data_IF_024804777445
#
_entry.id   IF_024804777445
#
_cell.length_a   1.000
_cell.length_b   1.000
_cell.length_c   1.000
_cell.angle_alpha   90.00
_cell.angle_beta   90.00
_cell.angle_gamma   90.00
#
_symmetry.space_group_name_H-M   'P 1'
#
loop_
_entity.id
_entity.type
_entity.pdbx_description
1 polymer ?
#
# COMPACT_ATOMS: atom_id res chain seq x y z
N UNK A 1 -4.53 7.84 14.48
CA UNK A 1 -3.52 7.04 13.46
C UNK A 1 -4.26 6.36 13.11
N UNK A 2 -4.45 6.99 11.50
CA UNK A 2 -5.19 6.55 10.44
C UNK A 2 -4.60 6.12 8.93
N UNK A 3 -4.84 5.89 8.29
CA UNK A 3 -4.57 5.30 6.42
C UNK A 3 -5.28 4.86 6.06
N UNK A 4 -4.56 5.42 4.64
CA UNK A 4 -6.00 5.64 3.07
C UNK A 4 -4.99 5.07 1.95
N UNK A 5 -6.03 4.57 1.18
CA UNK A 5 -5.26 3.95 -0.10
C UNK A 5 -6.17 4.79 -1.25
N UNK A 6 -5.27 4.88 -2.01
CA UNK A 6 -5.54 5.37 -3.25
C UNK A 6 -5.35 4.54 -4.19
N UNK A 7 -6.34 3.66 -5.10
CA UNK A 7 -6.26 2.86 -6.07
C UNK A 7 -7.16 2.93 -7.29
N UNK A 8 -8.16 3.90 -7.16
CA UNK A 8 -8.90 4.44 -8.08
C UNK A 8 -8.90 5.91 -8.22
N UNK A 9 -9.60 6.44 -9.60
CA UNK A 9 -9.68 7.89 -10.08
C UNK A 9 -9.03 8.29 -10.16
N UNK A 10 -7.83 8.23 -10.41
CA UNK A 10 -6.29 8.47 -10.91
C UNK A 10 -5.59 7.96 -12.21
N UNK A 11 -5.10 9.16 -12.93
CA UNK A 11 -4.56 8.50 -14.34
C UNK A 11 -3.04 7.90 -13.42
N UNK A 12 -2.82 9.24 -13.27
CA UNK A 12 -1.34 8.04 -11.95
C UNK A 12 -1.57 7.85 -10.59
N UNK A 13 -1.07 6.66 -9.93
CA UNK A 13 -1.54 7.02 -8.71
C UNK A 13 -0.22 7.01 -7.80
N UNK A 14 0.90 6.91 -8.19
CA UNK A 14 2.15 7.46 -7.17
C UNK A 14 2.67 8.77 -7.59
N UNK A 15 1.99 10.08 -7.91
CA UNK A 15 2.38 11.09 -8.31
C UNK A 15 2.33 11.97 -6.69
N UNK A 16 3.48 11.76 -6.41
CA UNK A 16 3.85 13.04 -5.32
C UNK A 16 3.67 14.40 -4.85
N UNK A 17 3.44 15.07 -6.37
CA UNK A 17 2.86 16.30 -6.40
C UNK A 17 1.90 16.11 -5.92
N UNK A 18 0.86 15.87 -6.70
CA UNK A 18 -0.75 15.80 -6.02
C UNK A 18 -1.02 15.50 -4.53
N UNK A 19 -0.12 14.78 -4.14
CA UNK A 19 0.01 14.26 -2.36
C UNK A 19 -0.07 15.55 -1.80
N UNK A 20 0.98 16.04 -2.13
CA UNK A 20 2.06 17.37 -1.55
C UNK A 20 0.82 18.29 -1.35
N UNK A 21 -0.22 18.97 -2.81
CA UNK A 21 -0.90 20.03 -2.83
C UNK A 21 -2.30 19.30 -2.26
N UNK A 22 -2.53 17.90 -1.94
CA UNK A 22 -3.39 17.38 -0.99
C UNK A 22 -3.43 17.20 0.14
N UNK A 23 -2.43 17.54 0.84
CA UNK A 23 -2.37 17.50 2.35
C UNK A 23 -1.87 19.08 2.51
N UNK A 24 -1.57 20.37 1.63
CA UNK A 24 -1.63 21.48 1.72
C UNK A 24 -0.16 21.90 2.12
N UNK A 25 0.62 21.26 1.53
CA UNK A 25 2.32 21.23 1.92
C UNK A 25 2.86 20.96 3.05
N UNK A 26 1.95 20.27 3.91
CA UNK A 26 2.67 19.34 5.24
C UNK A 26 4.19 19.31 5.30
N UNK A 27 4.24 18.31 4.00
CA UNK A 27 5.45 17.72 4.03
C UNK A 27 6.71 18.70 4.32
N UNK A 28 6.68 20.01 4.42
CA UNK A 28 7.65 20.96 4.58
C UNK A 28 7.80 21.00 6.39
N UNK A 29 7.10 20.14 7.06
CA UNK A 29 7.37 20.01 8.47
C UNK A 29 8.47 18.91 8.55
N UNK A 30 8.82 17.93 7.84
CA UNK A 30 9.54 17.05 8.18
C UNK A 30 10.62 16.82 6.97
N UNK A 31 11.39 16.00 8.00
CA UNK A 31 12.48 15.42 7.16
C UNK A 31 12.29 14.15 6.84
N UNK A 32 12.88 13.75 5.42
CA UNK A 32 12.00 12.68 4.64
C UNK A 32 13.33 11.60 4.77
N UNK A 33 13.23 10.32 5.09
CA UNK A 33 13.78 8.85 5.11
C UNK A 33 13.07 8.35 3.75
N UNK A 34 14.20 8.18 3.02
CA UNK A 34 13.11 7.60 1.55
C UNK A 34 14.02 6.37 1.25
N UNK A 35 13.55 4.97 1.07
CA UNK A 35 13.85 3.78 0.83
C UNK A 35 13.22 3.02 0.02
N UNK A 36 13.89 1.95 -0.37
CA UNK A 36 13.35 0.63 -1.12
C UNK A 36 12.68 1.53 -2.63
N UNK A 37 13.39 2.87 -3.14
CA UNK A 37 13.10 3.46 -4.07
C UNK A 37 12.96 2.78 -5.67
N UNK A 38 11.98 2.21 -6.71
CA UNK A 38 12.36 1.95 -8.13
C UNK A 38 11.96 3.61 -8.83
N UNK A 39 12.36 4.13 -9.41
CA UNK A 39 11.99 5.24 -9.98
C UNK A 39 12.90 5.30 -11.20
N UNK A 40 13.19 6.42 -12.41
CA UNK A 40 13.48 6.00 -13.69
C UNK A 40 13.58 7.60 -13.88
N UNK A 41 13.88 8.78 -13.14
CA UNK A 41 14.53 9.96 -13.85
C UNK A 41 15.39 10.61 -14.61
N UNK A 42 14.97 11.67 -15.24
CA UNK A 42 15.82 11.89 -16.65
C UNK A 42 17.20 12.41 -16.11
N UNK A 43 16.99 13.07 -14.74
CA UNK A 43 18.58 13.53 -14.27
C UNK A 43 19.25 12.69 -13.51
N UNK A 44 20.49 12.26 -14.24
CA UNK A 44 21.54 11.61 -13.90
C UNK A 44 21.99 11.28 -12.48
N UNK A 45 21.74 12.73 -12.18
CA UNK A 45 21.67 13.08 -10.98
C UNK A 45 21.00 12.59 -9.57
N UNK A 46 19.97 12.82 -10.14
CA UNK A 46 18.93 11.69 -9.54
C UNK A 46 18.63 10.51 -10.15
N UNK A 47 18.78 9.79 -10.78
CA UNK A 47 19.31 8.63 -10.97
C UNK A 47 20.11 7.98 -9.78
N UNK A 48 21.38 8.33 -9.90
CA UNK A 48 22.27 8.23 -8.85
C UNK A 48 21.90 8.34 -7.54
N UNK A 49 20.94 9.40 -6.97
CA UNK A 49 20.49 9.99 -5.82
C UNK A 49 19.19 8.76 -5.35
N UNK A 50 18.62 8.26 -6.14
CA UNK A 50 17.51 7.68 -5.53
C UNK A 50 18.17 6.28 -6.25
N UNK A 51 19.39 5.45 -6.24
CA UNK A 51 19.69 4.31 -6.63
C UNK A 51 20.35 3.82 -5.41
N UNK A 52 20.59 4.89 -4.16
CA UNK A 52 21.15 4.50 -3.07
C UNK A 52 20.51 4.00 -2.02
N UNK A 53 20.41 2.63 -0.76
CA UNK A 53 20.06 2.05 -0.45
C UNK A 53 19.04 2.91 0.57
N UNK A 54 18.86 4.04 0.64
CA UNK A 54 18.59 5.34 1.40
C UNK A 54 18.79 6.69 1.19
N UNK A 55 17.70 7.75 1.42
CA UNK A 55 18.03 8.91 1.01
C UNK A 55 17.55 9.69 2.55
N UNK A 56 18.10 10.93 2.53
CA UNK A 56 17.77 11.55 3.23
C UNK A 56 17.61 13.21 3.18
N UNK A 57 16.17 13.32 3.06
CA UNK A 57 16.27 15.10 2.43
C UNK A 57 15.35 15.70 3.50
N UNK A 58 15.31 17.26 3.42
CA UNK A 58 14.37 17.83 4.31
C UNK A 58 13.09 18.13 2.85
N UNK A 59 12.24 18.27 3.96
CA UNK A 59 10.60 18.45 3.06
C UNK A 59 11.24 19.65 1.98
N UNK A 60 12.22 20.66 2.02
CA UNK A 60 12.13 21.54 0.98
C UNK A 60 12.36 20.91 -0.21
N UNK A 61 13.82 20.07 -0.06
CA UNK A 61 14.87 19.87 -0.79
C UNK A 61 13.56 18.26 -1.99
N UNK A 62 13.01 17.71 -1.29
CA UNK A 62 11.96 16.77 -1.80
C UNK A 62 10.86 17.25 -2.72
N UNK A 63 10.56 18.10 -2.27
CA UNK A 63 9.45 19.01 -2.68
C UNK A 63 9.88 19.49 -4.05
N UNK A 64 11.24 20.38 -4.14
CA UNK A 64 12.01 20.58 -5.14
C UNK A 64 12.49 19.51 -6.22
N UNK A 65 12.45 18.46 -5.54
CA UNK A 65 12.58 17.15 -6.89
C UNK A 65 11.77 16.52 -7.21
N UNK A 66 10.77 16.41 -6.85
CA UNK A 66 8.77 16.38 -6.88
C UNK A 66 8.53 17.07 -8.22
N UNK A 67 8.55 18.32 -7.82
CA UNK A 67 8.44 19.91 -8.72
C UNK A 67 8.95 19.98 -9.79
N UNK A 68 10.38 19.63 -9.75
CA UNK A 68 10.81 19.86 -10.90
C UNK A 68 10.76 18.35 -11.96
N UNK A 69 10.84 17.89 -11.85
CA UNK A 69 11.07 16.36 -12.82
C UNK A 69 9.50 15.51 -13.16
N UNK A 70 8.29 15.72 -12.62
CA UNK A 70 7.58 15.32 -12.25
C UNK A 70 7.08 13.56 -13.22
N UNK A 71 7.76 13.00 -12.34
CA UNK A 71 8.14 11.42 -12.95
C UNK A 71 7.45 10.42 -12.06
N UNK A 72 7.38 9.45 -12.19
CA UNK A 72 5.95 8.21 -10.99
C UNK A 72 7.62 7.53 -10.15
N UNK A 73 7.11 7.83 -9.06
CA UNK A 73 7.81 6.44 -8.58
C UNK A 73 6.67 5.47 -8.48
N UNK A 74 7.65 3.68 -8.74
CA UNK A 74 6.84 2.37 -9.05
C UNK A 74 7.14 2.04 -7.60
N UNK A 75 8.19 1.85 -7.15
CA UNK A 75 8.17 1.66 -5.46
C UNK A 75 8.66 2.90 -4.93
N UNK A 76 8.79 2.96 -3.79
CA UNK A 76 9.12 3.24 -2.33
C UNK A 76 8.24 3.36 -1.44
N UNK A 77 9.29 3.90 -0.22
CA UNK A 77 8.67 4.56 1.02
C UNK A 77 9.10 5.62 1.42
N UNK A 78 8.40 6.68 1.87
CA UNK A 78 8.64 8.13 2.22
C UNK A 78 8.46 8.16 3.74
N UNK A 79 9.07 8.32 4.25
CA UNK A 79 8.85 8.05 6.29
C UNK A 79 9.54 9.45 6.40
N UNK A 80 8.14 9.94 7.18
CA UNK A 80 8.57 11.64 7.01
C UNK A 80 8.21 11.93 9.06
N UNK A 81 9.74 12.88 9.22
CA UNK A 81 9.95 13.22 11.06
C UNK A 81 10.44 13.96 11.04
N UNK A 82 9.83 14.68 12.42
CA UNK A 82 9.99 15.89 12.63
C UNK A 82 11.45 16.76 12.83
N UNK A 83 11.99 17.57 12.58
CA UNK A 83 12.70 18.16 12.11
C UNK A 83 13.88 18.32 13.37
N UNK A 84 13.57 17.88 14.60
CA UNK A 84 14.02 17.64 15.61
C UNK A 84 14.75 16.31 15.68
N UNK A 85 14.26 15.08 15.35
CA UNK A 85 14.81 13.91 14.88
C UNK A 85 16.03 14.09 13.98
N UNK A 86 17.27 13.03 14.73
CA UNK A 86 18.36 13.44 14.18
C UNK A 86 18.24 11.75 13.10
N UNK A 87 18.77 11.90 12.12
CA UNK A 87 19.64 10.92 11.41
C UNK A 87 19.80 9.52 11.83
N UNK A 88 20.59 9.81 12.81
CA UNK A 88 21.92 8.64 13.17
C UNK A 88 20.88 7.79 14.62
N UNK A 89 19.69 8.40 14.97
CA UNK A 89 18.68 7.90 15.65
C UNK A 89 17.96 7.23 14.84
N UNK A 90 17.29 7.46 13.61
CA UNK A 90 16.64 6.51 12.70
C UNK A 90 17.14 5.82 11.99
N UNK A 91 18.49 5.48 11.77
CA UNK A 91 19.12 4.47 11.56
C UNK A 91 19.74 3.33 12.84
N UNK A 92 19.40 3.54 13.39
CA UNK A 92 19.29 2.39 14.21
C UNK A 92 17.96 1.07 14.53
N UNK A 93 17.08 1.27 13.31
CA UNK A 93 15.71 1.09 13.15
C UNK A 93 16.40 -0.01 11.79
N UNK A 94 15.14 -0.79 11.82
CA UNK A 94 14.96 -1.40 10.10
C UNK A 94 14.49 -0.21 9.28
N UNK A 95 14.98 -0.22 8.03
CA UNK A 95 14.83 0.82 6.87
C UNK A 95 13.48 0.09 6.03
N UNK A 96 12.67 0.93 6.32
CA UNK A 96 11.38 0.89 5.51
C UNK A 96 11.20 -0.02 4.34
N UNK A 97 10.53 -0.91 3.99
CA UNK A 97 10.30 -1.77 2.23
C UNK A 97 9.14 -1.26 1.66
N UNK A 98 8.94 -0.90 0.70
CA UNK A 98 8.13 -0.72 -0.24
C UNK A 98 7.35 -2.43 -0.60
N UNK A 99 8.02 -3.43 -1.28
CA UNK A 99 7.77 -4.44 -2.32
C UNK A 99 7.56 -5.52 -0.92
N UNK A 100 8.79 -6.08 -0.17
CA UNK A 100 8.58 -7.19 0.98
C UNK A 100 7.92 -6.72 2.34
N UNK A 101 6.91 -5.87 2.29
CA UNK A 101 6.55 -5.39 3.49
C UNK A 101 4.80 -5.94 3.40
N UNK A 102 4.90 -6.88 4.66
CA UNK A 102 2.81 -7.49 4.66
C UNK A 102 2.51 -6.97 5.85
N UNK A 103 3.03 -5.93 6.22
CA UNK A 103 2.72 -4.91 7.26
C UNK A 103 1.70 -3.94 6.67
N UNK A 104 1.27 -3.85 5.74
CA UNK A 104 0.29 -2.90 4.87
C UNK A 104 -1.20 -3.39 4.96
N UNK A 105 -0.92 -4.85 4.47
CA UNK A 105 -2.54 -5.56 4.25
C UNK A 105 -3.11 -6.26 5.89
N UNK A 106 -2.68 -5.52 6.99
CA UNK A 106 -3.36 -6.49 8.22
C UNK A 106 -4.48 -5.08 8.22
N UNK A 107 -5.26 -5.69 9.36
CA UNK A 107 -6.37 -5.02 9.96
C UNK A 107 -6.30 -3.62 10.02
N UNK A 108 -4.96 -3.79 11.19
CA UNK A 108 -4.58 -2.32 11.80
C UNK A 108 -3.04 -1.75 11.35
N UNK A 109 -3.47 -0.98 10.55
CA UNK A 109 -2.01 -0.60 9.63
C UNK A 109 -1.40 0.32 10.31
N UNK A 110 -0.06 0.40 9.97
CA UNK A 110 0.67 0.79 11.01
C UNK A 110 2.02 1.69 10.09
N UNK A 111 2.81 2.79 10.28
CA UNK A 111 3.85 3.34 9.85
C UNK A 111 4.75 2.34 10.34
N UNK A 112 6.05 2.00 9.49
CA UNK A 112 6.73 1.27 9.39
C UNK A 112 8.41 1.69 10.61
N UNK A 113 8.30 2.83 10.49
CA UNK A 113 9.26 3.06 11.27
C UNK A 113 9.03 3.95 12.88
N UNK A 114 9.23 3.18 13.81
CA UNK A 114 8.85 3.78 15.00
C UNK A 114 8.65 5.17 15.24
N UNK A 115 10.30 5.74 14.49
CA UNK A 115 10.07 7.37 14.57
C UNK A 115 9.25 8.25 13.94
N UNK A 116 9.10 7.61 13.13
CA UNK A 116 8.51 8.18 11.69
C UNK A 116 6.95 8.66 12.51
N UNK A 117 6.47 9.88 11.76
CA UNK A 117 4.97 10.69 11.55
C UNK A 117 3.95 10.34 11.06
N UNK A 118 4.17 10.07 9.26
CA UNK A 118 3.73 10.34 8.15
C UNK A 118 4.46 8.89 7.49
N UNK A 119 4.19 8.08 6.97
CA UNK A 119 4.38 7.63 5.76
C UNK A 119 3.71 7.51 4.66
N UNK A 120 4.07 7.55 3.38
CA UNK A 120 3.75 7.80 2.28
C UNK A 120 4.24 6.85 1.25
N UNK A 121 3.78 5.54 0.83
CA UNK A 121 4.14 4.45 -0.06
C UNK A 121 3.63 4.60 -1.89
N UNK A 122 4.67 4.32 -2.64
CA UNK A 122 4.74 4.50 -4.37
C UNK A 122 4.91 2.59 -3.90
N UNK A 123 3.56 2.12 -4.80
CA UNK A 123 3.33 0.56 -4.76
C UNK A 123 2.63 0.42 -5.73
N UNK A 124 3.88 -0.35 -6.72
CA UNK A 124 4.33 -0.75 -8.25
C UNK A 124 3.48 0.02 -9.05
N UNK A 125 3.49 1.06 -8.93
CA UNK A 125 3.09 2.34 -9.79
C UNK A 125 1.05 2.24 -9.27
N UNK A 126 0.88 1.52 -8.57
CA UNK A 126 -0.98 1.10 -8.96
C UNK A 126 -1.14 1.66 -7.90
N UNK A 127 -1.20 2.03 -6.88
CA UNK A 127 -1.55 2.20 -5.10
C UNK A 127 -0.47 3.57 -4.61
N UNK A 128 -1.43 4.57 -3.58
CA UNK A 128 -0.80 5.21 -3.17
C UNK A 128 -1.13 4.98 -1.66
N UNK A 129 -0.52 4.49 -0.54
CA UNK A 129 -0.65 4.30 0.47
C UNK A 129 -0.30 5.16 1.49
N UNK A 130 -1.14 6.10 2.41
CA UNK A 130 -0.65 7.54 3.29
C UNK A 130 -1.43 6.96 4.46
N UNK A 131 0.04 7.07 5.40
CA UNK A 131 -0.54 6.08 6.68
C UNK A 131 0.43 8.07 7.80
N UNK A 132 -0.70 8.30 8.88
CA UNK A 132 -0.43 9.52 9.56
C UNK A 132 -0.82 9.52 10.87
N UNK A 133 0.52 9.68 12.17
CA UNK A 133 -0.11 9.90 13.73
C UNK A 133 -0.91 11.34 13.26
N UNK A 134 -0.86 12.17 12.52
CA UNK A 134 -2.06 13.21 12.54
C UNK A 134 -3.20 12.76 11.63
N UNK A 135 -4.40 12.48 11.88
CA UNK A 135 -5.64 12.07 11.55
C UNK A 135 -6.19 12.71 10.68
N UNK A 136 -5.61 14.52 10.78
CA UNK A 136 -6.03 15.84 9.73
C UNK A 136 -5.45 15.70 8.74
N UNK A 137 -4.23 14.94 8.44
CA UNK A 137 -3.60 14.25 7.33
C UNK A 137 -4.16 13.66 6.36
N UNK A 138 -4.65 12.91 6.71
CA UNK A 138 -5.50 11.61 6.17
C UNK A 138 -6.39 12.19 6.08
N UNK A 139 -7.32 12.36 6.24
CA UNK A 139 -9.00 13.06 5.78
C UNK A 139 -8.81 14.69 5.06
N UNK A 140 -7.08 15.24 5.14
CA UNK A 140 -7.30 16.27 4.00
C UNK A 140 -6.81 15.03 2.75
N UNK A 141 -6.06 14.25 2.93
CA UNK A 141 -5.52 13.34 1.62
C UNK A 141 -6.42 12.96 0.80
N UNK A 142 -7.99 12.01 1.69
CA UNK A 142 -9.04 11.38 1.34
C UNK A 142 -10.19 12.29 1.15
N UNK A 143 -9.50 13.48 1.62
CA UNK A 143 -10.82 14.29 1.15
C UNK A 143 -10.43 15.18 -0.59
N UNK A 144 -9.50 15.33 -0.80
CA UNK A 144 -8.89 15.58 -2.20
C UNK A 144 -8.55 14.45 -3.31
N UNK A 145 -8.70 13.24 -2.22
CA UNK A 145 -8.97 11.61 -3.40
C UNK A 145 -10.27 11.31 -3.18
N UNK A 146 -11.40 11.68 -3.52
CA UNK A 146 -12.82 11.05 -2.82
C UNK A 146 -12.79 9.75 -3.28
N UNK A 147 -12.34 8.95 -4.26
CA UNK A 147 -12.44 7.22 -4.31
C UNK A 147 -11.27 7.09 -3.18
N UNK A 148 -10.45 7.15 -2.58
CA UNK A 148 -9.54 6.17 -1.60
C UNK A 148 -10.30 6.01 -0.75
N UNK A 149 -10.10 4.84 -0.28
CA UNK A 149 -10.53 4.47 0.71
C UNK A 149 -9.27 4.19 2.24
N UNK A 150 -10.06 3.72 3.60
CA UNK A 150 -9.39 3.71 4.76
C UNK A 150 -9.26 2.55 4.45
N UNK A 151 -7.44 2.67 5.26
CA UNK A 151 -6.69 1.21 4.64
C UNK A 151 -6.95 0.00 5.55
N UNK A 152 -7.01 0.51 6.61
CA UNK A 152 -7.89 -0.41 7.81
C UNK A 152 -9.15 -1.43 7.83
N UNK A 153 -10.09 -0.02 7.40
CA UNK A 153 -11.22 -0.50 7.14
C UNK A 153 -11.24 -1.77 6.18
N UNK A 154 -10.77 -1.25 4.60
CA UNK A 154 -10.54 -2.26 3.14
C UNK A 154 -9.89 -3.75 3.87
N UNK A 155 -8.81 -3.25 4.55
CA UNK A 155 -8.38 -4.28 4.69
C UNK A 155 -9.21 -5.75 5.74
N UNK A 156 -9.43 -5.13 6.91
CA UNK A 156 -10.60 -5.63 7.95
C UNK A 156 -11.82 -6.65 6.57
N UNK A 157 -12.01 -5.85 5.99
CA UNK A 157 -13.26 -6.25 5.13
C UNK A 157 -13.02 -7.31 4.37
N UNK A 158 -11.80 -7.02 3.48
CA UNK A 158 -11.26 -7.86 2.11
C UNK A 158 -10.63 -9.24 3.18
N UNK A 159 -9.68 -9.28 4.51
CA UNK A 159 -8.89 -10.18 4.72
C UNK A 159 -10.42 -10.97 5.30
N UNK A 160 -11.42 -10.63 5.94
CA UNK A 160 -12.69 -11.38 6.41
C UNK A 160 -13.52 -11.77 4.88
N UNK A 161 -13.51 -11.54 4.12
CA UNK A 161 -14.24 -12.06 2.96
C UNK A 161 -12.97 -13.43 2.61
N UNK A 162 -11.95 -13.37 2.51
CA UNK A 162 -10.63 -13.94 1.79
C UNK A 162 -10.88 -14.91 2.83
N UNK A 163 -11.28 -14.91 4.56
CA UNK A 163 -11.20 -16.19 5.23
C UNK A 163 -12.41 -16.79 5.45
N UNK A 164 -13.32 -16.41 4.90
CA UNK A 164 -14.83 -17.09 4.42
C UNK A 164 -14.47 -17.81 2.98
N UNK A 165 -14.29 -17.17 2.40
CA UNK A 165 -13.54 -18.54 0.82
C UNK A 165 -12.76 -19.63 1.30
N UNK A 166 -11.84 -19.15 2.29
CA UNK A 166 -10.77 -20.33 2.15
C UNK A 166 -11.87 -21.31 3.21
N UNK A 167 -12.41 -21.31 4.35
CA UNK A 167 -13.98 -21.85 5.26
C UNK A 167 -14.54 -22.74 4.02
N UNK A 168 -14.89 -22.21 3.06
CA UNK A 168 -15.71 -22.61 2.29
C UNK A 168 -14.76 -23.91 1.26
N UNK A 169 -13.96 -23.09 0.97
CA UNK A 169 -12.84 -23.94 0.04
C UNK A 169 -12.35 -25.57 0.64
N UNK A 170 -11.95 -25.29 1.82
CA UNK A 170 -12.01 -26.22 2.84
C UNK A 170 -12.81 -27.11 2.81
N UNK A 171 -13.62 -26.68 3.24
CA UNK A 171 -15.09 -27.26 3.54
C UNK A 171 -15.42 -28.33 2.39
N UNK A 172 -15.28 -27.85 1.04
CA UNK A 172 -15.27 -28.53 -0.03
C UNK A 172 -14.44 -29.69 -0.54
N UNK A 173 -13.24 -29.52 -0.32
CA UNK A 173 -11.97 -30.17 -0.73
C UNK A 173 -12.12 -31.25 0.53
N UNK A 174 -12.18 -31.16 1.53
CA UNK A 174 -12.75 -32.21 2.23
C UNK A 174 -13.63 -33.44 2.26
N UNK A 175 -14.87 -32.59 1.72
CA UNK A 175 -16.56 -33.22 1.10
C UNK A 175 -15.75 -34.28 0.32
N UNK A 176 -14.49 -34.14 -0.86
CA UNK A 176 -14.03 -34.64 -1.77
C UNK A 176 -13.27 -35.70 -1.14
N UNK A 177 -12.37 -35.33 -0.23
CA UNK A 177 -11.07 -36.22 0.08
C UNK A 177 -9.79 -36.05 -0.70
N UNK A 178 -10.15 -34.47 -0.74
CA UNK A 178 -8.70 -33.76 -1.65
C UNK A 178 -7.75 -33.62 -0.43
N UNK A 179 -6.55 -33.62 -0.49
CA UNK A 179 -5.36 -33.33 -0.17
C UNK A 179 -5.41 -31.69 -0.31
N UNK A 180 -4.75 -31.17 1.32
CA UNK A 180 -5.12 -29.76 1.23
C UNK A 180 -3.85 -29.19 1.53
N UNK A 181 -3.20 -28.58 0.27
CA UNK A 181 -1.87 -27.61 0.83
C UNK A 181 -2.19 -26.17 0.44
N UNK A 182 -1.09 -25.40 0.68
CA UNK A 182 -0.52 -24.17 0.83
C UNK A 182 -1.27 -23.51 -0.93
N UNK A 183 -0.60 -23.94 -2.08
CA UNK A 183 -0.90 -23.92 -3.31
C UNK A 183 -2.39 -23.80 -3.88
N UNK A 184 -3.26 -24.98 -2.91
CA UNK A 184 -4.69 -24.95 -3.52
C UNK A 184 -5.25 -23.86 -2.35
N UNK A 185 -4.95 -23.46 -1.27
CA UNK A 185 -5.32 -22.47 -0.65
C UNK A 185 -5.00 -20.96 -0.73
N UNK A 186 -4.15 -21.21 -1.94
CA UNK A 186 -3.85 -19.72 -2.80
C UNK A 186 -5.17 -18.87 -3.11
N UNK A 187 -5.61 -20.04 -3.96
CA UNK A 187 -7.14 -19.92 -4.73
C UNK A 187 -7.95 -19.52 -4.51
N UNK A 188 -7.94 -18.68 -3.24
CA UNK A 188 -8.78 -18.12 -2.29
C UNK A 188 -8.70 -16.58 -2.99
N UNK A 189 -7.21 -16.22 -2.99
CA UNK A 189 -7.16 -14.41 -3.23
C UNK A 189 -7.71 -14.48 -4.76
N UNK A 190 -7.75 -15.57 -5.89
CA UNK A 190 -8.41 -15.58 -7.33
C UNK A 190 -9.68 -15.59 -7.24
N UNK A 191 -10.24 -16.57 -6.58
CA UNK A 191 -11.59 -16.02 -6.08
C UNK A 191 -12.42 -14.58 -5.88
N UNK A 192 -11.22 -14.30 -4.80
CA UNK A 192 -11.98 -13.41 -3.89
C UNK A 192 -11.88 -12.07 -5.42
N UNK A 193 -11.23 -12.06 -5.92
CA UNK A 193 -10.79 -11.15 -7.17
C UNK A 193 -11.69 -11.52 -7.99
N UNK A 194 -11.94 -12.65 -8.57
CA UNK A 194 -13.34 -12.70 -9.89
C UNK A 194 -14.56 -12.30 -8.81
N UNK A 195 -14.95 -12.52 -7.27
CA UNK A 195 -15.97 -12.31 -6.66
C UNK A 195 -16.17 -10.63 -6.25
N UNK A 196 -15.10 -10.02 -5.61
CA UNK A 196 -15.21 -8.98 -5.01
C UNK A 196 -14.28 -7.29 -5.40
N UNK A 197 -13.73 -7.81 -6.69
CA UNK A 197 -12.83 -6.66 -7.75
C UNK A 197 -13.99 -5.48 -7.61
N UNK A 198 -15.26 -5.91 -8.52
CA UNK A 198 -15.93 -4.71 -9.08
C UNK A 198 -17.48 -4.40 -7.99
N UNK A 199 -17.29 -5.59 -6.81
CA UNK A 199 -18.41 -5.48 -6.04
C UNK A 199 -19.66 -4.83 -6.02
N UNK A 200 -20.00 -5.34 -7.48
CA UNK A 200 -21.94 -5.10 -7.95
C UNK A 200 -22.52 -5.58 -7.62
N UNK A 201 -22.33 -6.83 -6.66
CA UNK A 201 -23.16 -7.28 -6.16
C UNK A 201 -23.32 -8.15 -5.16
N UNK A 202 -24.24 -8.62 -4.31
CA UNK A 202 -24.03 -9.13 -2.68
C UNK A 202 -23.54 -10.45 -3.30
N UNK A 203 -22.21 -10.93 -2.83
CA UNK A 203 -22.00 -12.23 -3.16
C UNK A 203 -22.76 -13.19 -2.19
N UNK A 204 -23.12 -14.34 -2.51
CA UNK A 204 -23.37 -15.30 -1.93
C UNK A 204 -22.64 -16.57 -1.45
N UNK A 205 -22.93 -17.49 -0.99
CA UNK A 205 -22.34 -18.58 -0.91
C UNK A 205 -21.91 -19.86 -1.84
N UNK A 206 -23.15 -19.49 -2.59
CA UNK A 206 -23.56 -20.16 -4.14
C UNK A 206 -22.33 -19.17 -5.29
N UNK A 207 -22.33 -18.33 -5.11
CA UNK A 207 -21.23 -18.01 -6.25
C UNK A 207 -19.91 -18.18 -5.60
N UNK A 208 -19.55 -18.27 -4.38
CA UNK A 208 -18.04 -18.83 -3.77
C UNK A 208 -17.97 -20.18 -4.39
N UNK A 209 -18.92 -21.06 -4.21
CA UNK A 209 -19.38 -22.36 -4.21
C UNK A 209 -18.68 -22.60 -5.70
N UNK A 210 -18.95 -21.91 -6.79
CA UNK A 210 -19.58 -21.80 -8.45
C UNK A 210 -18.08 -21.55 -8.70
N UNK A 211 -17.70 -20.65 -8.18
CA UNK A 211 -15.84 -20.30 -8.58
C UNK A 211 -15.25 -21.22 -8.24
N UNK A 212 -15.35 -21.71 -6.78
CA UNK A 212 -14.47 -22.81 -6.27
C UNK A 212 -14.54 -23.98 -7.59
N UNK A 213 -15.74 -24.25 -7.82
CA UNK A 213 -16.36 -26.09 -8.57
C UNK A 213 -15.93 -25.63 -9.96
N UNK A 214 -15.52 -24.15 -10.77
CA UNK A 214 -15.08 -23.89 -11.77
C UNK A 214 -13.14 -24.21 -11.71
N UNK A 215 -12.51 -24.17 -10.86
CA UNK A 215 -10.91 -24.28 -11.11
C UNK A 215 -10.65 -25.71 -9.81
N UNK A 216 -11.34 -26.02 -9.46
CA UNK A 216 -10.95 -27.65 -8.97
C UNK A 216 -10.53 -28.32 -10.49
N UNK A 217 -10.74 -28.32 -11.03
CA UNK A 217 -9.76 -28.90 -12.32
C UNK A 217 -8.55 -28.72 -12.63
N UNK A 218 -8.14 -27.46 -12.13
CA UNK A 218 -6.88 -26.66 -12.59
C UNK A 218 -5.86 -27.41 -11.41
N UNK A 219 -6.56 -27.65 -9.75
CA UNK A 219 -6.07 -27.70 -9.09
C UNK A 219 -5.28 -28.68 -8.53
N UNK A 220 -6.29 -29.92 -9.35
CA UNK A 220 -6.03 -31.26 -8.68
C UNK A 220 -4.94 -31.98 -10.08
#
# INVERSE_FOLDING_TARGET
>A
MKSAILDKGEEYYTNLFSVFEAIENEQLKYNWLITDCVCYPNDEKLEELFSKEYIWLSGEELTKIVYEEEFQFIWGVFSGFSKEVKIEEILKYELPLAEEYNGFWVDDVGIQHPLASIEIVAWDSTHTIFISKDDKLVDKFRFSFPLSEDLSAKNTRDNSEIAYIEELLISELTKRNIDINEKILYEKYSIWRELYRERKILVKDEDVLKCIMKRLPNIL
#
